data_IF_166314219584
#
_entry.id   IF_166314219584
#
_cell.length_a   1.000
_cell.length_b   1.000
_cell.length_c   1.000
_cell.angle_alpha   90.00
_cell.angle_beta   90.00
_cell.angle_gamma   90.00
#
_symmetry.space_group_name_H-M   'P 1'
#
loop_
_entity.id
_entity.type
_entity.pdbx_description
1 polymer ?
#
# COMPACT_ATOMS: atom_id res chain seq x y z
N UNK A 1 8.69 17.81 -13.02
CA UNK A 1 9.69 16.88 -12.52
C UNK A 1 8.66 15.46 -12.18
N UNK A 2 7.40 15.33 -12.11
CA UNK A 2 6.76 14.07 -11.63
C UNK A 2 6.48 13.23 -13.05
N UNK A 3 6.56 13.50 -14.13
CA UNK A 3 6.24 12.79 -15.18
C UNK A 3 7.34 11.41 -15.36
N UNK A 4 8.04 11.39 -14.80
CA UNK A 4 9.16 10.47 -14.95
C UNK A 4 8.50 9.02 -14.15
N UNK A 5 7.88 9.58 -12.82
CA UNK A 5 7.45 8.49 -12.05
C UNK A 5 6.81 8.21 -12.82
N UNK A 6 5.44 8.75 -13.04
CA UNK A 6 4.37 8.25 -13.80
C UNK A 6 4.78 7.53 -15.20
N UNK A 7 5.77 8.08 -16.06
CA UNK A 7 6.01 7.29 -17.47
C UNK A 7 6.58 5.79 -16.74
N UNK A 8 7.37 5.76 -15.86
CA UNK A 8 7.98 4.37 -15.35
C UNK A 8 6.91 3.51 -14.78
N UNK A 9 5.83 4.10 -13.95
CA UNK A 9 4.47 3.11 -13.12
C UNK A 9 3.72 2.72 -14.68
N UNK A 10 3.59 3.72 -15.62
CA UNK A 10 2.81 3.30 -16.85
C UNK A 10 3.06 2.33 -17.80
N UNK A 11 4.79 1.97 -17.95
CA UNK A 11 5.24 1.20 -18.35
C UNK A 11 5.37 -0.21 -17.59
N UNK A 12 5.81 0.05 -16.33
CA UNK A 12 5.16 -1.09 -15.43
C UNK A 12 3.99 -1.55 -15.69
N UNK A 13 2.63 -1.09 -15.70
CA UNK A 13 1.20 -1.64 -15.96
C UNK A 13 1.53 -2.25 -17.18
N UNK A 14 1.95 -1.78 -18.27
CA UNK A 14 1.98 -2.83 -19.63
C UNK A 14 2.79 -4.12 -19.41
N UNK A 15 4.10 -3.76 -19.07
CA UNK A 15 4.87 -4.85 -18.93
C UNK A 15 4.27 -6.16 -18.26
N UNK A 16 3.60 -5.53 -17.17
CA UNK A 16 3.33 -6.72 -16.20
C UNK A 16 1.80 -6.67 -15.87
N UNK A 17 0.93 -7.36 -16.54
CA UNK A 17 -0.56 -7.24 -16.10
C UNK A 17 -0.72 -7.88 -14.07
N UNK A 18 -1.68 -7.05 -14.19
CA UNK A 18 -2.42 -7.44 -12.93
C UNK A 18 -2.59 -8.25 -12.34
N UNK A 19 -2.94 -9.21 -13.16
CA UNK A 19 -3.05 -11.16 -12.58
C UNK A 19 -1.68 -11.56 -12.38
N UNK A 20 -0.28 -10.85 -12.74
CA UNK A 20 0.61 -11.31 -12.28
C UNK A 20 1.52 -10.47 -10.98
N UNK A 21 0.84 -9.46 -10.54
CA UNK A 21 0.98 -8.04 -9.72
C UNK A 21 1.48 -9.40 -8.06
N UNK A 22 2.28 -8.67 -7.15
CA UNK A 22 1.94 -9.45 -5.90
C UNK A 22 1.10 -8.62 -5.80
N UNK A 23 0.17 -9.75 -4.43
CA UNK A 23 -0.64 -9.18 -3.92
C UNK A 23 -0.32 -8.02 -2.18
N UNK A 24 -0.78 -7.04 -2.79
CA UNK A 24 -0.86 -5.80 -1.68
C UNK A 24 -1.18 -6.46 -0.63
N UNK A 25 -0.66 -5.47 0.85
CA UNK A 25 -1.04 -5.60 2.11
C UNK A 25 -2.62 -4.98 1.97
N UNK A 26 -2.35 -3.53 1.42
CA UNK A 26 -3.45 -2.73 1.41
C UNK A 26 -4.16 -3.05 0.24
N UNK A 27 -5.37 -2.28 0.77
CA UNK A 27 -6.80 -2.24 -0.46
C UNK A 27 -5.66 -1.37 -1.93
N UNK A 28 -5.09 -0.83 -1.92
CA UNK A 28 -4.24 0.19 -3.09
C UNK A 28 -3.14 -0.66 -3.23
N UNK A 29 -2.89 -0.86 -4.44
CA UNK A 29 -1.63 -1.19 -4.74
C UNK A 29 -0.38 -0.31 -4.62
N UNK A 30 0.46 -0.03 -4.30
CA UNK A 30 1.97 0.52 -4.48
C UNK A 30 2.03 0.96 -5.35
N UNK A 31 2.15 0.47 -6.77
CA UNK A 31 1.96 1.39 -7.84
C UNK A 31 0.97 2.53 -8.32
N UNK A 32 -0.29 2.10 -7.46
CA UNK A 32 -1.21 2.80 -8.06
C UNK A 32 -1.11 4.17 -7.07
N UNK A 33 -0.40 3.66 -5.32
CA UNK A 33 -0.49 4.79 -4.40
C UNK A 33 0.74 5.75 -4.87
N UNK A 34 1.30 5.23 -5.57
CA UNK A 34 2.79 6.16 -5.92
C UNK A 34 2.20 6.87 -7.17
N UNK A 35 1.34 6.47 -8.24
CA UNK A 35 0.82 6.73 -9.06
C UNK A 35 -0.16 8.48 -8.65
N UNK A 36 -1.02 8.00 -8.04
CA UNK A 36 -1.97 9.42 -7.31
C UNK A 36 -1.28 9.94 -6.20
N UNK A 37 -0.59 9.55 -5.71
CA UNK A 37 0.37 11.05 -4.66
C UNK A 37 1.13 11.45 -5.53
N UNK A 38 2.06 10.90 -6.50
CA UNK A 38 3.02 11.61 -7.40
C UNK A 38 1.92 12.87 -8.22
N UNK A 39 0.71 12.30 -8.31
CA UNK A 39 0.28 12.72 -9.43
C UNK A 39 -0.44 14.38 -8.85
N UNK A 40 -1.12 14.02 -7.59
CA UNK A 40 -1.66 15.22 -6.78
C UNK A 40 -0.46 16.26 -5.82
N UNK A 41 0.44 15.73 -5.54
CA UNK A 41 1.02 16.09 -4.43
C UNK A 41 2.47 16.04 -4.90
N UNK A 42 2.90 15.67 -6.50
CA UNK A 42 4.22 16.12 -7.30
C UNK A 42 5.21 15.12 -6.71
N UNK A 43 6.21 15.18 -7.25
CA UNK A 43 7.54 13.66 -7.50
C UNK A 43 8.40 13.69 -5.61
N UNK A 44 8.45 14.73 -5.22
CA UNK A 44 9.09 14.41 -3.67
C UNK A 44 8.12 13.80 -2.48
N UNK A 45 7.13 13.87 -2.72
CA UNK A 45 5.57 13.38 -2.31
C UNK A 45 5.47 11.78 -2.50
N UNK A 46 6.06 11.50 -4.02
CA UNK A 46 5.68 10.10 -4.64
C UNK A 46 6.60 9.65 -4.40
N UNK A 47 8.19 9.81 -4.15
CA UNK A 47 9.31 8.89 -4.08
C UNK A 47 9.27 8.81 -2.19
N UNK A 48 8.70 9.96 -1.11
CA UNK A 48 8.26 9.30 0.61
C UNK A 48 7.35 8.68 0.16
N UNK A 49 5.92 7.89 -0.24
CA UNK A 49 5.08 7.26 -0.49
C UNK A 49 5.65 6.31 -0.98
N UNK A 50 6.39 6.15 -1.78
CA UNK A 50 7.05 4.69 -2.24
C UNK A 50 8.22 3.83 -1.15
N UNK A 51 8.73 4.96 -0.65
CA UNK A 51 9.90 4.34 0.51
C UNK A 51 8.69 3.55 1.94
N UNK A 52 7.76 4.87 1.87
CA UNK A 52 7.22 3.90 3.17
C UNK A 52 6.23 2.89 2.72
N UNK A 53 5.85 3.18 1.58
CA UNK A 53 5.10 1.25 1.00
C UNK A 53 5.96 0.39 0.86
N UNK A 54 7.43 0.69 0.56
CA UNK A 54 8.48 -0.45 0.58
C UNK A 54 8.76 -1.23 1.54
N UNK A 55 9.29 -0.02 2.75
CA UNK A 55 9.19 -0.52 3.89
C UNK A 55 8.22 -1.15 4.62
N UNK A 56 6.79 -1.06 4.54
CA UNK A 56 5.65 -1.61 5.45
C UNK A 56 5.33 -3.13 4.69
N UNK A 57 4.64 -3.21 3.19
CA UNK A 57 4.76 -3.81 2.63
C UNK A 57 5.24 -5.56 2.57
N UNK A 58 6.56 -5.64 3.52
CA UNK A 58 7.35 -6.73 2.54
C UNK A 58 7.30 -7.84 4.11
N UNK A 59 6.44 -7.41 4.57
CA UNK A 59 6.25 -8.84 5.73
C UNK A 59 5.96 -7.68 7.23
N UNK A 60 6.44 -8.36 8.37
CA UNK A 60 6.33 -8.17 9.84
C UNK A 60 5.14 -7.25 9.77
N UNK A 61 3.91 -7.57 9.49
CA UNK A 61 2.69 -6.85 10.16
C UNK A 61 1.97 -7.77 10.72
N UNK A 62 0.75 -6.89 11.75
CA UNK A 62 -0.13 -8.22 12.77
C UNK A 62 -1.32 -7.48 12.03
N UNK A 63 -2.56 -8.26 12.08
CA UNK A 63 -3.69 -7.45 12.26
C UNK A 63 -4.35 -8.61 13.96
N UNK A 64 -5.06 -7.46 14.39
CA UNK A 64 -5.38 -7.71 15.64
C UNK A 64 -6.70 -6.90 15.40
N UNK A 65 -7.60 -7.10 16.66
CA UNK A 65 -8.73 -6.50 17.11
C UNK A 65 -8.23 -5.71 18.40
N UNK A 66 -8.88 -4.14 18.06
CA UNK A 66 -8.65 -3.34 19.07
C UNK A 66 -9.43 -3.64 20.39
N UNK A 67 -8.54 -4.05 21.38
CA UNK A 67 -10.07 -3.96 22.63
C UNK A 67 -10.63 -2.93 22.86
N UNK A 68 -10.48 -1.51 22.49
CA UNK A 68 -11.39 -0.67 23.25
C UNK A 68 -12.15 -0.31 22.49
N UNK A 69 -11.69 -0.15 20.76
CA UNK A 69 -12.47 -0.17 19.95
C UNK A 69 -13.74 -1.27 19.12
N UNK A 70 -13.05 -2.50 19.14
CA UNK A 70 -13.82 -3.45 18.97
C UNK A 70 -13.36 -3.64 17.36
N UNK A 71 -12.69 -2.50 16.71
CA UNK A 71 -12.25 -2.55 15.45
C UNK A 71 -11.19 -3.21 15.24
N UNK A 72 -11.04 -3.87 13.91
CA UNK A 72 -9.98 -4.88 12.91
C UNK A 72 -9.15 -3.77 12.64
N UNK A 73 -7.49 -3.62 13.01
CA UNK A 73 -6.53 -2.65 12.95
C UNK A 73 -5.51 -3.87 12.42
N UNK A 74 -4.49 -3.27 11.92
CA UNK A 74 -2.69 -3.69 11.25
C UNK A 74 -2.00 -2.28 12.04
N UNK A 75 -0.95 -3.56 12.87
CA UNK A 75 0.64 -2.55 13.15
C UNK A 75 1.57 -3.04 11.70
N UNK A 76 2.03 -1.69 11.34
CA UNK A 76 2.95 -1.71 10.34
C UNK A 76 3.96 -2.29 10.85
N UNK A 77 5.36 -2.76 10.13
CA UNK A 77 6.44 -2.96 10.59
C UNK A 77 7.13 -1.41 11.27
N UNK A 78 6.77 -0.26 10.69
CA UNK A 78 6.68 0.89 10.87
C UNK A 78 6.29 1.36 12.54
N UNK A 79 5.51 0.56 12.98
CA UNK A 79 4.66 0.82 14.20
C UNK A 79 3.97 1.55 14.02
N UNK A 80 3.27 1.93 12.31
CA UNK A 80 1.91 2.86 12.50
C UNK A 80 0.48 1.65 12.13
N UNK A 81 -0.24 2.12 13.11
CA UNK A 81 -1.51 1.33 13.19
C UNK A 81 -2.12 2.07 11.92
N UNK A 82 -2.88 1.44 11.18
CA UNK A 82 -3.80 1.44 9.94
C UNK A 82 -5.24 0.93 10.32
N UNK A 83 -5.95 1.37 9.81
CA UNK A 83 -7.46 0.93 9.93
C UNK A 83 -8.07 -0.29 8.50
N UNK A 84 -9.06 -0.80 9.13
CA UNK A 84 -9.92 -1.62 8.05
C UNK A 84 -9.94 -1.47 6.96
N UNK A 85 -9.98 -0.18 6.20
CA UNK A 85 -10.42 0.24 5.32
C UNK A 85 -9.62 0.38 4.53
N UNK A 86 -8.13 0.80 4.81
CA UNK A 86 -6.72 0.70 4.41
C UNK A 86 -6.40 -0.75 3.88
N UNK A 87 -6.66 -1.63 4.72
CA UNK A 87 -6.05 -3.32 5.04
C UNK A 87 -6.96 -3.64 3.28
N UNK A 88 -6.06 -4.69 2.55
CA UNK A 88 -6.84 -5.66 1.65
C UNK A 88 -7.34 -6.79 2.36
N UNK A 89 -8.69 -6.81 1.57
CA UNK A 89 -9.90 -7.63 2.11
C UNK A 89 -9.42 -8.74 2.03
N UNK A 90 -8.36 -9.68 1.06
CA UNK A 90 -7.96 -10.90 1.49
C UNK A 90 -7.14 -11.61 2.36
N UNK A 91 -6.83 -10.29 3.34
CA UNK A 91 -6.22 -10.03 4.84
C UNK A 91 -7.02 -11.12 5.56
N UNK A 92 -8.70 -10.84 5.65
CA UNK A 92 -9.80 -11.10 7.02
C UNK A 92 -9.88 -12.50 6.82
N UNK A 93 -9.89 -13.26 5.36
CA UNK A 93 -10.44 -14.32 5.18
C UNK A 93 -9.99 -15.33 6.09
N UNK A 94 -9.10 -15.40 6.37
CA UNK A 94 -8.67 -16.52 7.84
C UNK A 94 -8.53 -16.12 8.84
N UNK A 95 -8.79 -14.79 9.56
CA UNK A 95 -8.76 -14.70 10.53
C UNK A 95 -9.93 -13.77 11.38
N UNK A 96 -11.26 -14.73 11.06
CA UNK A 96 -12.89 -14.61 11.09
C UNK A 96 -13.47 -16.02 11.94
#
# INVERSE_FOLDING_TARGET
MKYFILLIIRLYWILIPQSNRRKCIFKKSCSNYVFEITQKEGFIKGLKGFQFRYKNCRGNFSIFKNPITNKIQMILPSQIIIEKEEIAERLFKNHV
#
